data_IF_796629624344
#
_entry.id   IF_796629624344
#
_cell.length_a   1.000
_cell.length_b   1.000
_cell.length_c   1.000
_cell.angle_alpha   90.00
_cell.angle_beta   90.00
_cell.angle_gamma   90.00
#
_symmetry.space_group_name_H-M   'P 1'
#
loop_
_entity.id
_entity.type
_entity.pdbx_description
1 polymer ?
#
# COMPACT_ATOMS: atom_id res chain seq x y z
N UNK A 1 -19.05 3.75 15.99
CA UNK A 1 -19.44 3.12 14.93
C UNK A 1 -19.02 3.64 13.65
N UNK A 2 -19.16 5.27 13.45
CA UNK A 2 -18.50 5.51 11.98
C UNK A 2 -17.63 4.42 11.53
N UNK A 3 -16.15 4.71 12.17
CA UNK A 3 -15.07 3.81 12.06
C UNK A 3 -15.06 2.37 11.31
N UNK A 4 -15.72 1.89 12.17
CA UNK A 4 -16.11 0.25 12.53
C UNK A 4 -17.44 -0.07 10.62
N UNK A 5 -18.17 1.05 10.64
CA UNK A 5 -19.01 0.74 9.12
C UNK A 5 -17.99 0.75 8.16
N UNK A 6 -16.60 1.83 8.29
CA UNK A 6 -16.06 1.47 6.94
C UNK A 6 -15.71 0.01 6.19
N UNK A 7 -15.37 -0.95 7.99
CA UNK A 7 -15.10 -2.58 7.11
C UNK A 7 -15.87 -3.31 6.53
N UNK A 8 -17.63 -2.75 7.02
CA UNK A 8 -18.40 -3.36 5.92
C UNK A 8 -18.80 -3.49 4.73
N UNK A 9 -17.71 -2.94 4.12
CA UNK A 9 -18.03 -2.58 2.34
C UNK A 9 -16.95 -4.42 1.95
N UNK A 10 -16.87 -4.95 3.12
CA UNK A 10 -16.02 -6.05 2.83
C UNK A 10 -16.18 -7.43 3.07
N UNK A 11 -16.18 -8.56 2.96
CA UNK A 11 -16.57 -10.12 2.97
C UNK A 11 -16.20 -10.36 4.48
N UNK A 12 -14.88 -10.23 4.70
CA UNK A 12 -13.56 -10.21 5.36
C UNK A 12 -13.55 -9.05 6.60
N UNK A 13 -14.49 -8.19 6.31
CA UNK A 13 -14.32 -6.83 7.07
C UNK A 13 -13.84 -6.93 8.79
N UNK A 14 -12.83 -6.75 8.72
CA UNK A 14 -12.53 -6.90 10.80
C UNK A 14 -12.16 -5.64 11.13
N UNK A 15 -12.39 -5.34 12.52
CA UNK A 15 -11.96 -4.10 13.04
C UNK A 15 -11.48 -4.33 14.40
N UNK A 16 -10.16 -4.33 14.42
CA UNK A 16 -9.52 -4.26 15.87
C UNK A 16 -9.57 -2.96 16.66
N UNK A 17 -9.87 -3.03 17.86
CA UNK A 17 -9.72 -1.77 18.70
C UNK A 17 -8.79 -1.94 20.15
N UNK A 18 -7.76 -1.06 19.86
CA UNK A 18 -6.47 -1.54 20.92
C UNK A 18 -6.67 -0.71 21.64
N UNK A 19 -7.29 -1.23 23.39
CA UNK A 19 -7.64 -0.46 24.74
C UNK A 19 -7.34 -1.19 26.08
N UNK A 20 -6.83 -1.02 26.56
CA UNK A 20 -6.64 -1.39 28.05
C UNK A 20 -8.10 -1.94 28.68
N UNK A 21 -8.95 -1.09 28.48
CA UNK A 21 -10.43 -1.31 28.74
C UNK A 21 -11.58 -1.29 28.10
N UNK A 22 -12.43 -1.46 27.89
CA UNK A 22 -13.27 -1.79 27.48
C UNK A 22 -14.47 -0.06 28.01
N UNK A 23 -14.57 0.89 27.35
CA UNK A 23 -15.01 1.98 27.50
C UNK A 23 -16.96 1.78 27.81
N UNK A 24 -17.75 2.87 28.27
CA UNK A 24 -18.93 2.28 27.94
C UNK A 24 -19.42 2.91 26.09
N UNK A 25 -18.46 3.79 25.23
CA UNK A 25 -18.63 3.80 24.37
C UNK A 25 -18.58 2.66 23.20
N UNK A 26 -17.45 1.95 23.61
CA UNK A 26 -16.67 0.57 22.71
C UNK A 26 -18.03 -0.28 23.16
N UNK A 27 -18.16 -0.48 24.28
CA UNK A 27 -19.54 -1.14 24.44
C UNK A 27 -20.68 -0.96 23.89
N UNK A 28 -21.36 0.31 23.93
CA UNK A 28 -22.65 0.74 22.86
C UNK A 28 -22.25 0.43 21.36
N UNK A 29 -20.78 0.45 21.27
CA UNK A 29 -20.74 0.24 19.82
C UNK A 29 -20.73 -1.08 19.21
N UNK A 30 -20.06 -1.63 20.11
CA UNK A 30 -19.94 -3.32 19.78
C UNK A 30 -20.73 -3.92 20.11
N UNK A 31 -22.15 -3.66 20.82
CA UNK A 31 -23.31 -3.92 21.25
C UNK A 31 -24.08 -4.03 19.60
N UNK A 32 -24.24 -2.71 19.17
CA UNK A 32 -24.51 -2.30 18.17
C UNK A 32 -24.56 -3.04 17.16
N UNK A 33 -23.09 -3.09 16.71
CA UNK A 33 -22.30 -3.80 15.90
C UNK A 33 -23.06 -5.46 15.80
N UNK A 34 -22.82 -6.13 16.92
CA UNK A 34 -23.55 -7.47 17.03
C UNK A 34 -24.91 -7.62 16.90
N UNK A 35 -25.35 -6.58 17.46
CA UNK A 35 -27.01 -6.75 16.79
C UNK A 35 -27.19 -6.85 15.45
N UNK A 36 -27.08 -5.83 15.07
CA UNK A 36 -26.84 -5.66 13.19
C UNK A 36 -26.39 -7.38 12.62
N UNK A 37 -24.97 -7.68 12.98
CA UNK A 37 -24.71 -8.62 12.44
C UNK A 37 -25.09 -9.49 12.49
N UNK A 38 -26.04 -9.92 13.74
CA UNK A 38 -27.37 -11.25 14.20
C UNK A 38 -28.22 -11.00 13.11
N UNK A 39 -29.00 -9.66 13.34
CA UNK A 39 -30.06 -9.45 12.13
C UNK A 39 -29.77 -9.88 10.59
N UNK A 40 -28.86 -9.44 10.11
CA UNK A 40 -28.34 -9.28 8.84
C UNK A 40 -28.29 -10.81 8.71
N UNK A 41 -27.34 -11.70 9.95
CA UNK A 41 -26.93 -13.24 9.12
C UNK A 41 -27.99 -13.74 9.34
N UNK A 42 -29.40 -13.51 10.18
CA UNK A 42 -30.29 -14.34 10.17
C UNK A 42 -31.46 -13.71 8.89
N UNK A 43 -31.63 -13.17 8.48
CA UNK A 43 -31.68 -12.37 6.97
C UNK A 43 -31.27 -13.28 5.92
N UNK A 44 -29.98 -13.50 5.85
CA UNK A 44 -29.09 -14.23 4.88
C UNK A 44 -29.50 -15.67 4.96
N UNK A 45 -29.66 -15.93 5.51
CA UNK A 45 -30.15 -17.63 6.55
C UNK A 45 -31.56 -17.73 5.70
N UNK A 46 -32.33 -17.14 5.97
CA UNK A 46 -33.88 -17.08 5.90
C UNK A 46 -34.03 -16.89 4.11
N UNK A 47 -33.68 -16.36 3.56
CA UNK A 47 -33.48 -16.04 1.94
C UNK A 47 -32.17 -16.33 0.97
N UNK A 48 -31.36 -17.25 1.86
CA UNK A 48 -30.25 -18.12 1.40
C UNK A 48 -29.41 -17.10 0.39
N UNK A 49 -29.28 -15.90 0.55
CA UNK A 49 -27.90 -14.96 0.47
C UNK A 49 -26.69 -15.14 0.87
N UNK A 50 -25.90 -15.49 0.29
CA UNK A 50 -24.21 -15.64 0.22
C UNK A 50 -23.78 -14.26 0.62
N UNK A 51 -22.94 -13.70 1.26
CA UNK A 51 -22.21 -12.32 0.99
C UNK A 51 -21.46 -12.24 0.37
N UNK A 52 -20.85 -11.23 -0.75
CA UNK A 52 -20.02 -10.89 -1.77
C UNK A 52 -19.37 -9.54 -0.97
N UNK A 53 -18.35 -9.30 -1.70
CA UNK A 53 -17.38 -7.85 -1.57
C UNK A 53 -17.92 -7.36 -2.99
N UNK A 54 -18.85 -5.99 -3.19
CA UNK A 54 -19.04 -5.30 -4.38
C UNK A 54 -18.07 -5.08 -5.08
N UNK A 55 -17.38 -5.33 -6.52
CA UNK A 55 -16.89 -5.17 -7.36
C UNK A 55 -17.19 -3.93 -7.88
N UNK A 56 -16.52 -2.89 -7.51
CA UNK A 56 -16.97 -1.45 -8.51
C UNK A 56 -15.54 -1.38 -9.12
N UNK A 57 -16.30 -1.06 -10.78
CA UNK A 57 -15.32 -1.07 -11.89
C UNK A 57 -14.67 0.92 -11.57
N UNK A 58 -13.44 0.64 -10.91
CA UNK A 58 -12.57 2.11 -11.35
C UNK A 58 -12.88 2.73 -12.95
N UNK A 59 -13.57 3.44 -13.48
CA UNK A 59 -13.84 4.34 -14.62
C UNK A 59 -12.23 3.92 -15.47
N UNK A 60 -12.31 2.92 -16.33
CA UNK A 60 -12.07 3.09 -18.06
C UNK A 60 -11.65 1.87 -18.31
N UNK A 61 -12.59 1.38 -19.15
CA UNK A 61 -12.05 0.32 -20.38
C UNK A 61 -10.52 0.45 -21.06
N UNK A 62 -9.92 1.39 -20.77
CA UNK A 62 -8.73 1.65 -21.64
C UNK A 62 -7.36 0.90 -20.36
N UNK A 63 -7.43 0.27 -19.41
CA UNK A 63 -6.67 -0.35 -18.37
C UNK A 63 -6.29 -1.60 -19.22
N UNK A 64 -7.46 -2.14 -19.66
CA UNK A 64 -7.32 -3.56 -19.88
C UNK A 64 -6.81 -3.56 -21.21
N UNK A 65 -6.31 -2.88 -22.71
CA UNK A 65 -5.65 -2.78 -23.30
C UNK A 65 -4.65 -2.33 -23.26
N UNK A 66 -3.86 -1.35 -22.45
CA UNK A 66 -2.63 -1.18 -22.30
C UNK A 66 -1.92 -2.16 -21.32
N UNK A 67 -2.44 -3.11 -20.83
CA UNK A 67 -1.69 -4.48 -20.06
C UNK A 67 -1.37 -5.27 -21.02
N UNK A 68 -1.78 -5.50 -22.36
CA UNK A 68 -1.20 -6.11 -23.22
C UNK A 68 0.02 -6.26 -24.07
N UNK A 69 0.54 -5.01 -23.86
CA UNK A 69 1.95 -4.15 -25.02
C UNK A 69 3.02 -3.93 -24.25
N UNK A 70 3.19 -3.93 -22.76
CA UNK A 70 4.30 -4.08 -22.28
C UNK A 70 5.64 -4.87 -22.65
N UNK A 71 6.53 -5.09 -23.45
CA UNK A 71 7.50 -5.37 -23.68
C UNK A 71 8.33 -4.50 -22.86
N UNK A 72 9.74 -5.77 -22.40
CA UNK A 72 10.45 -5.02 -21.10
C UNK A 72 11.21 -4.48 -21.65
N UNK A 73 12.04 -3.27 -22.06
CA UNK A 73 13.14 -2.72 -22.07
C UNK A 73 13.72 -3.01 -21.20
N UNK A 74 15.22 -2.94 -21.58
CA UNK A 74 16.04 -3.14 -20.49
C UNK A 74 16.76 -2.10 -19.93
N UNK A 75 16.49 -1.38 -18.38
CA UNK A 75 16.46 -0.23 -17.95
C UNK A 75 18.31 0.28 -18.20
N UNK A 76 18.77 1.38 -18.15
CA UNK A 76 20.04 2.02 -18.44
C UNK A 76 19.78 2.80 -17.28
N UNK A 77 21.14 2.45 -16.69
CA UNK A 77 21.65 3.17 -14.89
C UNK A 77 22.06 3.82 -15.03
N UNK A 78 21.40 5.02 -14.75
CA UNK A 78 21.84 6.77 -14.42
C UNK A 78 22.37 6.65 -12.81
N UNK A 79 22.54 7.37 -12.76
CA UNK A 79 23.77 8.14 -11.01
C UNK A 79 23.23 7.97 -9.90
N UNK A 80 23.07 8.06 -8.96
CA UNK A 80 22.30 7.34 -7.50
C UNK A 80 23.19 8.99 -6.86
N UNK A 81 21.86 10.04 -6.68
CA UNK A 81 21.88 11.33 -6.15
C UNK A 81 21.69 10.81 -4.62
N UNK A 82 22.66 11.48 -3.96
CA UNK A 82 22.19 11.04 -2.51
C UNK A 82 21.62 11.85 -1.93
N UNK A 83 20.10 11.36 -1.77
CA UNK A 83 19.01 12.22 -1.03
C UNK A 83 19.14 11.97 0.58
N UNK A 84 19.15 13.36 0.99
CA UNK A 84 19.38 13.43 2.80
C UNK A 84 17.39 12.69 3.27
N UNK A 85 17.56 12.08 4.43
CA UNK A 85 16.23 11.67 4.75
C UNK A 85 15.18 12.71 4.65
N UNK A 86 15.19 14.00 5.35
CA UNK A 86 14.29 14.91 5.80
C UNK A 86 13.92 15.57 4.53
N UNK A 87 14.46 15.33 3.34
CA UNK A 87 13.49 15.92 2.03
C UNK A 87 13.42 14.56 0.91
N UNK A 88 12.79 13.67 1.08
CA UNK A 88 12.33 12.43 0.34
C UNK A 88 11.29 12.38 0.73
N UNK A 89 10.30 12.59 1.65
CA UNK A 89 8.95 12.66 1.01
C UNK A 89 8.41 13.96 0.52
N UNK A 90 9.22 14.82 0.50
CA UNK A 90 9.04 16.28 -0.09
C UNK A 90 9.30 16.15 -1.61
N UNK A 91 10.06 15.08 -2.24
CA UNK A 91 10.40 14.91 -2.92
C UNK A 91 9.38 14.26 -4.00
N UNK A 92 9.30 13.02 -2.84
CA UNK A 92 8.26 11.56 -3.26
C UNK A 92 6.51 12.42 -4.43
N UNK A 93 6.16 13.36 -2.91
CA UNK A 93 5.01 14.54 -3.08
C UNK A 93 5.61 15.26 -4.37
N UNK A 94 6.23 15.89 -4.99
CA UNK A 94 6.38 16.96 -5.83
C UNK A 94 6.25 15.83 -7.57
N UNK A 95 7.11 14.31 -7.32
CA UNK A 95 6.92 13.99 -8.36
C UNK A 95 5.82 12.85 -8.67
N UNK A 96 4.91 12.63 -7.77
CA UNK A 96 3.61 12.14 -7.29
C UNK A 96 2.48 13.41 -8.51
N UNK A 97 2.97 14.50 -8.26
CA UNK A 97 1.88 15.77 -8.62
C UNK A 97 2.55 16.12 -10.31
N UNK A 98 3.65 15.93 -10.28
CA UNK A 98 4.15 15.69 -11.87
C UNK A 98 3.85 14.17 -12.80
N UNK A 99 4.12 13.25 -12.13
CA UNK A 99 3.48 11.83 -12.66
C UNK A 99 1.90 12.05 -13.50
N UNK A 100 0.69 12.71 -11.82
CA UNK A 100 -0.23 12.93 -12.18
C UNK A 100 -0.30 13.88 -13.25
N UNK A 101 0.30 14.79 -13.85
CA UNK A 101 0.34 16.23 -14.79
C UNK A 101 0.71 15.12 -16.04
N UNK A 102 1.53 14.56 -16.08
CA UNK A 102 1.91 13.79 -17.15
C UNK A 102 0.76 12.75 -17.56
N UNK A 103 0.08 12.01 -17.09
CA UNK A 103 -1.39 11.00 -17.27
C UNK A 103 -2.28 11.79 -17.92
N UNK A 104 -2.39 13.45 -17.01
CA UNK A 104 -3.49 14.07 -17.49
C UNK A 104 -3.40 14.79 -18.66
N UNK A 105 -2.17 14.35 -19.23
CA UNK A 105 -1.55 15.08 -20.52
C UNK A 105 -1.38 13.86 -21.41
N UNK A 106 -1.63 12.98 -21.23
CA UNK A 106 -1.84 11.58 -22.06
C UNK A 106 0.01 11.08 -22.20
N UNK A 107 0.66 12.14 -21.53
CA UNK A 107 2.09 11.16 -21.67
C UNK A 107 2.73 10.44 -20.48
N UNK A 108 1.95 8.88 -20.90
CA UNK A 108 2.11 8.01 -20.23
C UNK A 108 3.35 6.91 -19.86
N UNK A 109 4.11 7.22 -20.89
CA UNK A 109 5.71 6.84 -20.96
C UNK A 109 6.30 7.84 -20.01
N UNK A 110 6.13 8.85 -19.86
CA UNK A 110 6.97 9.53 -18.42
C UNK A 110 5.99 9.18 -17.85
N UNK A 111 4.73 9.37 -17.15
CA UNK A 111 4.12 8.84 -15.88
C UNK A 111 4.40 7.57 -15.22
N UNK A 112 5.01 6.22 -16.16
CA UNK A 112 5.53 5.16 -16.00
C UNK A 112 6.29 5.12 -15.15
N UNK A 113 7.89 5.83 -15.81
CA UNK A 113 8.28 6.60 -15.73
C UNK A 113 9.15 7.15 -13.95
N UNK A 114 7.96 8.15 -13.96
CA UNK A 114 8.17 8.67 -12.80
C UNK A 114 7.28 7.82 -11.56
N UNK A 115 6.62 6.90 -11.80
CA UNK A 115 5.77 6.10 -11.01
C UNK A 115 6.94 5.07 -10.83
N UNK A 116 7.44 4.36 -11.13
CA UNK A 116 9.06 3.58 -11.29
C UNK A 116 9.91 4.25 -10.98
N UNK A 117 10.20 5.61 -10.24
CA UNK A 117 11.45 6.54 -9.84
C UNK A 117 10.53 6.35 -8.33
N UNK A 118 9.10 6.79 -8.13
CA UNK A 118 9.17 7.21 -7.11
C UNK A 118 8.71 5.95 -6.10
N UNK A 119 8.75 5.22 -6.90
CA UNK A 119 8.51 3.42 -6.35
C UNK A 119 9.97 3.29 -5.52
N UNK A 120 11.35 3.17 -6.30
CA UNK A 120 12.42 2.87 -5.80
C UNK A 120 12.83 3.67 -4.97
N UNK A 121 12.17 5.70 -4.54
CA UNK A 121 12.24 6.07 -3.27
C UNK A 121 11.78 6.08 -2.28
N UNK A 122 10.76 5.34 -2.38
CA UNK A 122 9.69 4.89 -1.44
C UNK A 122 10.23 3.53 -0.70
N UNK A 123 11.06 2.42 -1.42
CA UNK A 123 11.22 1.15 -1.08
C UNK A 123 12.53 1.46 -0.63
N UNK A 124 13.66 2.56 -0.65
CA UNK A 124 14.57 2.97 -0.03
C UNK A 124 14.41 3.61 0.90
N UNK A 125 13.15 4.28 1.23
CA UNK A 125 12.95 4.88 2.69
C UNK A 125 12.62 3.53 3.38
N UNK A 126 11.65 2.79 2.90
CA UNK A 126 11.10 1.84 4.19
C UNK A 126 12.43 1.01 4.09
N UNK A 127 13.07 0.79 3.94
CA UNK A 127 14.66 0.02 3.92
C UNK A 127 14.50 -1.33 3.59
N UNK A 128 13.79 -1.40 2.28
CA UNK A 128 13.34 -2.65 1.61
C UNK A 128 14.54 -3.00 0.54
N UNK A 129 15.52 -2.48 0.05
CA UNK A 129 16.93 -2.79 -0.85
C UNK A 129 18.00 -2.16 -0.04
N UNK A 130 18.65 -3.19 -0.03
CA UNK A 130 20.15 -2.77 1.04
C UNK A 130 20.56 -1.63 -0.34
N UNK A 131 21.07 -0.73 1.01
CA UNK A 131 22.24 0.11 -0.06
C UNK A 131 23.38 -0.76 -0.79
N UNK A 132 23.65 -0.39 -1.87
CA UNK A 132 25.26 -1.24 -2.72
C UNK A 132 25.75 -0.54 -2.07
N UNK A 133 26.62 -1.57 -1.06
CA UNK A 133 27.83 -0.97 0.37
C UNK A 133 29.23 -0.91 -0.47
N UNK A 134 29.57 0.42 -0.70
CA UNK A 134 30.58 0.55 -1.09
C UNK A 134 31.56 -0.46 -0.50
N UNK A 135 32.81 -1.07 -1.57
CA UNK A 135 33.69 -2.41 -1.10
C UNK A 135 34.51 -1.68 0.29
N UNK A 136 34.07 -2.33 1.21
CA UNK A 136 35.17 -2.19 2.49
C UNK A 136 36.20 -3.15 2.40
N UNK A 137 37.67 -2.34 1.82
CA UNK A 137 38.87 -2.89 1.75
C UNK A 137 39.22 -2.86 3.12
N UNK A 138 40.04 -3.97 4.01
CA UNK A 138 40.72 -4.55 4.67
C UNK A 138 40.19 -4.37 6.28
N UNK A 139 40.52 -5.58 6.52
CA UNK A 139 40.87 -6.56 7.97
C UNK A 139 40.14 -6.06 9.69
N UNK A 140 40.61 -7.08 10.17
CA UNK A 140 41.23 -8.45 10.06
C UNK A 140 40.16 -9.03 11.37
N UNK A 141 40.29 -10.61 11.07
CA UNK A 141 39.32 -11.00 11.99
C UNK A 141 40.05 -11.58 12.75
N UNK A 142 39.77 -11.32 14.86
CA UNK A 142 40.07 -11.54 15.36
C UNK A 142 39.44 -12.65 16.19
N UNK A 143 39.86 -14.15 15.70
CA UNK A 143 38.98 -15.52 15.73
C UNK A 143 39.70 -15.29 17.44
N UNK A 144 38.26 -15.44 18.67
CA UNK A 144 38.89 -16.06 19.90
C UNK A 144 38.39 -17.20 20.36
N UNK A 145 39.66 -18.01 20.23
CA UNK A 145 39.43 -19.71 20.44
C UNK A 145 38.67 -19.53 21.94
N UNK A 146 37.61 -20.74 22.27
CA UNK A 146 37.29 -20.85 23.30
C UNK A 146 37.91 -22.48 23.64
N UNK A 147 38.69 -22.31 24.75
CA UNK A 147 39.15 -23.91 25.24
C UNK A 147 38.63 -23.38 26.25
#
# INVERSE_FOLDING_TARGET
>A
IQTIGRAARNVNGTVILYADSVTQSMKRAIEETNRRRRLQAAFNKKHGITPQTVVKSLGSRLVEIYEADYVTVPVVAEKAAKYVPEELPRLVQQLKKEMKRAADNLEFEKAAELRDRIRELEERELGLKEPLASSRLGAPVFASKLV
#
